data_IF_496646513429
#
_entry.id   IF_496646513429
#
_cell.length_a   1.000
_cell.length_b   1.000
_cell.length_c   1.000
_cell.angle_alpha   90.00
_cell.angle_beta   90.00
_cell.angle_gamma   90.00
#
_symmetry.space_group_name_H-M   'P 1'
#
loop_
_entity.id
_entity.type
_entity.pdbx_description
1 polymer ?
#
# COMPACT_ATOMS: atom_id res chain seq x y z
N UNK A 1 -19.82 1.00 -2.73
CA UNK A 1 -19.12 0.50 -3.50
C UNK A 1 -17.80 1.21 -2.95
N UNK A 2 -16.90 0.09 -3.19
CA UNK A 2 -15.10 0.55 -2.49
C UNK A 2 -14.91 1.52 -3.62
N UNK A 3 -14.14 2.38 -2.99
CA UNK A 3 -13.20 3.13 -3.52
C UNK A 3 -12.67 2.94 -4.68
N UNK A 4 -11.48 2.02 -4.09
CA UNK A 4 -10.20 1.53 -4.89
C UNK A 4 -9.55 0.42 -4.27
N UNK A 5 -8.71 -0.71 -4.70
CA UNK A 5 -8.15 -1.58 -4.20
C UNK A 5 -6.33 -1.21 -3.83
N UNK A 6 -5.63 -2.30 -3.45
CA UNK A 6 -4.61 -2.61 -2.89
C UNK A 6 -4.15 -3.68 -2.96
N UNK A 7 -3.00 -4.22 -3.49
CA UNK A 7 -2.90 -5.56 -2.74
C UNK A 7 -1.35 -5.12 -2.83
N UNK A 8 -0.07 -5.46 -1.47
CA UNK A 8 0.83 -5.20 -1.05
C UNK A 8 1.12 -6.24 -0.39
N UNK A 9 3.12 -6.34 -1.20
CA UNK A 9 3.78 -7.05 -0.62
C UNK A 9 3.89 -8.03 -1.72
N UNK A 10 3.39 -7.72 -3.56
CA UNK A 10 3.42 -8.88 -4.34
C UNK A 10 5.63 -8.98 -4.37
N UNK A 11 6.22 -10.34 -4.52
CA UNK A 11 7.19 -10.24 -4.40
C UNK A 11 7.93 -11.33 -5.65
N UNK A 12 7.20 -11.89 -6.00
CA UNK A 12 6.98 -12.77 -7.52
C UNK A 12 6.25 -12.20 -9.08
N UNK A 13 6.87 -12.51 -10.08
CA UNK A 13 6.25 -11.95 -11.12
C UNK A 13 4.97 -13.26 -11.76
N UNK A 14 5.16 -14.32 -11.35
CA UNK A 14 4.21 -15.13 -11.11
C UNK A 14 2.75 -15.03 -10.83
N UNK A 15 2.71 -14.32 -9.66
CA UNK A 15 1.83 -13.51 -8.97
C UNK A 15 1.82 -11.96 -9.74
N UNK A 16 2.48 -11.46 -9.53
CA UNK A 16 2.39 -9.76 -10.52
C UNK A 16 1.87 -10.35 -11.69
N UNK A 17 2.05 -11.13 -12.61
CA UNK A 17 1.46 -11.17 -14.16
C UNK A 17 -0.32 -12.03 -13.60
N UNK A 18 -0.34 -12.60 -12.68
CA UNK A 18 -1.31 -13.14 -12.35
C UNK A 18 -2.50 -11.99 -12.17
N UNK A 19 -2.61 -11.02 -11.49
CA UNK A 19 -2.53 -10.13 -10.63
C UNK A 19 -3.31 -9.22 -11.94
N UNK A 20 -2.09 -8.76 -12.32
CA UNK A 20 -2.12 -7.94 -13.95
C UNK A 20 -3.55 -7.96 -14.94
N UNK A 21 -3.39 -9.64 -14.99
CA UNK A 21 -4.26 -10.20 -16.34
C UNK A 21 -5.44 -10.46 -15.76
N UNK A 22 -6.09 -10.23 -14.51
CA UNK A 22 -7.33 -10.27 -13.71
C UNK A 22 -8.33 -9.59 -14.53
N UNK A 23 -9.36 -9.83 -14.54
CA UNK A 23 -10.91 -8.85 -15.45
C UNK A 23 -10.64 -7.88 -14.66
N UNK A 24 -10.50 -7.73 -12.89
CA UNK A 24 -10.64 -6.60 -12.80
C UNK A 24 -9.44 -6.32 -11.99
N UNK A 25 -8.44 -6.34 -12.02
CA UNK A 25 -7.09 -6.05 -11.15
C UNK A 25 -6.70 -4.94 -10.31
N UNK A 26 -6.48 -4.83 -9.40
CA UNK A 26 -6.48 -3.28 -7.98
C UNK A 26 -5.75 -2.13 -8.76
N UNK A 27 -6.02 -0.89 -8.26
CA UNK A 27 -5.46 0.22 -8.70
C UNK A 27 -4.05 0.57 -8.14
N UNK A 28 -3.70 -0.42 -7.00
CA UNK A 28 -2.39 -0.42 -6.48
C UNK A 28 -1.75 -1.47 -6.30
N UNK A 29 -0.94 -2.16 -6.83
CA UNK A 29 0.67 -3.05 -6.42
C UNK A 29 1.93 -2.67 -5.84
N UNK A 30 1.79 -3.01 -4.60
CA UNK A 30 2.47 -2.37 -3.19
C UNK A 30 3.90 -3.63 -3.47
N UNK A 31 5.14 -3.10 -3.26
CA UNK A 31 6.77 -3.91 -3.78
C UNK A 31 7.41 -3.39 -2.19
N UNK A 32 7.46 -4.62 -1.38
CA UNK A 32 8.10 -3.99 -0.01
C UNK A 32 10.04 -4.04 -0.78
N UNK A 33 10.29 -2.39 -0.13
CA UNK A 33 11.69 -2.07 -1.25
C UNK A 33 12.83 -2.35 -0.58
N UNK A 34 12.57 -1.75 1.04
CA UNK A 34 13.45 -1.47 1.91
C UNK A 34 13.56 -2.32 3.48
N UNK A 35 12.93 -2.91 3.00
CA UNK A 35 12.34 -3.25 5.19
C UNK A 35 12.57 -5.08 4.95
N UNK A 36 14.04 -5.29 5.12
CA UNK A 36 14.57 -6.78 4.65
C UNK A 36 13.98 -7.87 6.03
N UNK A 37 13.65 -7.11 7.46
CA UNK A 37 12.94 -8.33 8.29
C UNK A 37 11.73 -8.97 7.51
N UNK A 38 10.87 -8.25 6.40
CA UNK A 38 9.46 -8.48 6.22
C UNK A 38 9.84 -9.55 5.26
N UNK A 39 9.32 -10.83 5.32
CA UNK A 39 9.37 -11.88 4.62
C UNK A 39 8.62 -11.26 2.96
N UNK A 40 7.87 -10.28 2.76
CA UNK A 40 7.83 -9.89 1.31
C UNK A 40 8.93 -8.56 0.56
N UNK A 41 9.95 -8.54 1.55
CA UNK A 41 10.80 -7.93 1.20
C UNK A 41 11.24 -8.80 -0.42
N UNK A 42 11.30 -7.25 -1.47
CA UNK A 42 12.23 -8.51 -2.70
C UNK A 42 13.57 -7.25 -3.12
N UNK A 43 14.46 -8.06 -2.82
CA UNK A 43 15.84 -8.19 -3.53
C UNK A 43 16.20 -6.65 -4.95
N UNK A 44 16.89 -6.45 -4.60
CA UNK A 44 17.02 -4.74 -5.97
C UNK A 44 17.07 -5.57 -7.31
N UNK A 45 17.88 -6.55 -7.54
CA UNK A 45 17.54 -7.20 -9.07
C UNK A 45 16.10 -8.12 -9.08
N UNK A 46 15.78 -8.44 -8.32
CA UNK A 46 14.32 -8.91 -8.77
C UNK A 46 13.21 -7.90 -8.77
N UNK A 47 13.36 -6.73 -8.00
CA UNK A 47 12.45 -5.98 -7.76
C UNK A 47 12.80 -5.23 -9.14
N UNK A 48 13.68 -4.64 -10.07
CA UNK A 48 14.27 -4.52 -11.49
C UNK A 48 13.05 -5.31 -12.52
N UNK A 49 13.43 -6.63 -12.24
CA UNK A 49 12.25 -7.45 -13.06
C UNK A 49 11.17 -7.53 -13.01
N UNK A 50 10.65 -6.99 -11.79
CA UNK A 50 9.01 -6.67 -11.12
C UNK A 50 8.20 -5.71 -11.68
N UNK A 51 8.94 -4.39 -11.82
CA UNK A 51 8.62 -3.06 -12.18
C UNK A 51 9.06 -3.08 -13.60
N UNK A 52 9.84 -3.62 -14.14
CA UNK A 52 10.15 -3.18 -15.87
C UNK A 52 8.55 -4.29 -16.44
N UNK A 53 7.34 -4.89 -16.10
CA UNK A 53 6.44 -5.26 -16.93
C UNK A 53 5.22 -4.04 -17.14
N UNK A 54 4.85 -4.55 -17.82
CA UNK A 54 3.36 -3.52 -18.58
C UNK A 54 2.49 -3.53 -17.26
N UNK A 55 2.40 -2.38 -16.56
CA UNK A 55 1.59 -2.35 -15.60
C UNK A 55 -0.33 -2.28 -15.79
N UNK A 56 -0.09 -2.40 -17.00
CA UNK A 56 -1.56 -1.63 -17.51
C UNK A 56 -2.58 -0.62 -16.89
N UNK A 57 -3.53 -0.69 -16.36
CA UNK A 57 -4.09 -0.10 -15.33
C UNK A 57 -3.99 0.35 -14.02
N UNK A 58 -2.91 -0.85 -13.60
CA UNK A 58 -2.59 -0.57 -11.86
C UNK A 58 -1.07 0.45 -11.75
N UNK A 59 -1.06 1.24 -10.81
CA UNK A 59 -0.11 1.84 -10.25
C UNK A 59 0.81 0.85 -9.02
N UNK A 60 2.02 1.22 -9.71
CA UNK A 60 3.40 0.76 -8.62
C UNK A 60 3.72 1.38 -7.40
N UNK A 61 3.43 0.65 -6.39
CA UNK A 61 4.05 1.51 -5.21
C UNK A 61 5.22 0.63 -4.80
N UNK A 62 6.22 1.30 -4.65
CA UNK A 62 7.45 1.10 -3.14
C UNK A 62 7.29 1.59 -2.13
N UNK A 63 7.36 0.77 -1.02
CA UNK A 63 6.92 0.79 0.19
C UNK A 63 8.10 0.49 0.94
N UNK A 64 8.09 1.48 1.24
CA UNK A 64 9.48 2.44 2.10
C UNK A 64 9.49 2.55 3.81
N UNK A 65 10.25 2.21 4.51
CA UNK A 65 10.46 2.61 5.61
C UNK A 65 11.74 3.29 5.79
N UNK A 66 12.02 4.69 6.48
CA UNK A 66 12.60 5.53 6.76
C UNK A 66 13.94 5.82 5.42
N UNK A 67 13.65 5.78 4.38
CA UNK A 67 14.79 5.72 3.08
C UNK A 67 15.59 6.43 3.29
N UNK A 68 16.95 5.56 3.07
CA UNK A 68 18.00 6.62 2.47
C UNK A 68 18.02 7.24 1.66
N UNK A 69 18.95 8.68 0.97
CA UNK A 69 19.05 9.00 0.06
C UNK A 69 19.86 8.22 -1.12
N UNK A 70 20.78 7.12 -0.53
CA UNK A 70 21.60 6.06 -1.45
C UNK A 70 20.37 5.38 -2.03
N UNK A 71 19.33 4.89 -0.96
CA UNK A 71 17.98 3.93 -1.75
C UNK A 71 17.57 4.73 -2.99
N UNK A 72 16.73 6.02 -2.45
CA UNK A 72 16.21 6.66 -2.89
C UNK A 72 16.82 6.69 -4.53
N UNK A 73 18.24 7.21 -4.48
CA UNK A 73 19.07 7.13 -5.90
C UNK A 73 18.93 6.21 -6.73
N UNK A 74 18.85 4.94 -6.31
CA UNK A 74 18.87 3.76 -6.72
C UNK A 74 17.66 3.25 -7.35
N UNK A 75 16.66 4.20 -6.51
CA UNK A 75 15.38 3.32 -7.47
C UNK A 75 14.70 4.18 -8.23
N UNK A 76 15.17 5.41 -8.36
CA UNK A 76 14.27 7.03 -8.61
C UNK A 76 14.11 6.38 -9.63
N UNK A 77 14.99 5.57 -11.38
CA UNK A 77 14.37 5.40 -12.14
C UNK A 77 13.85 4.27 -12.66
N UNK A 78 13.05 3.64 -11.40
CA UNK A 78 12.27 2.51 -11.47
C UNK A 78 11.22 2.65 -11.98
N UNK A 79 10.12 1.78 -12.33
CA UNK A 79 8.90 2.00 -13.06
C UNK A 79 8.14 2.55 -11.82
N UNK A 80 8.00 3.33 -10.80
CA UNK A 80 7.47 3.62 -9.49
C UNK A 80 6.26 4.77 -9.84
N UNK A 81 4.99 4.70 -9.73
CA UNK A 81 4.68 6.12 -9.50
C UNK A 81 4.21 6.55 -8.46
N UNK A 82 3.85 5.86 -7.22
CA UNK A 82 4.20 5.63 -5.67
C UNK A 82 5.42 5.98 -4.75
N UNK A 83 5.78 6.58 -4.24
CA UNK A 83 6.55 5.96 -2.82
C UNK A 83 5.49 6.03 -1.64
N UNK A 84 5.64 4.92 -0.84
CA UNK A 84 4.22 5.02 0.13
C UNK A 84 5.34 4.98 1.42
N UNK A 85 5.57 6.01 2.10
CA UNK A 85 6.49 6.01 3.47
C UNK A 85 6.10 6.05 4.41
N UNK A 86 7.08 5.06 5.28
CA UNK A 86 6.32 4.88 6.65
C UNK A 86 8.13 5.93 7.59
N UNK A 87 7.37 5.83 8.45
CA UNK A 87 8.44 7.00 9.73
C UNK A 87 9.58 8.00 9.04
N UNK A 88 8.73 8.87 8.27
CA UNK A 88 9.54 10.05 7.37
C UNK A 88 8.60 11.04 7.76
N UNK A 89 9.21 12.25 8.49
CA UNK A 89 8.54 13.83 8.83
C UNK A 89 8.64 14.22 7.50
N UNK A 90 7.25 15.13 7.58
CA UNK A 90 6.43 16.19 6.72
C UNK A 90 7.89 16.55 6.40
N UNK A 91 8.49 17.60 6.83
CA UNK A 91 9.54 18.06 5.89
C UNK A 91 10.55 17.16 4.71
N UNK A 92 11.11 15.93 5.44
CA UNK A 92 11.77 14.68 4.44
C UNK A 92 10.55 14.46 3.21
N UNK A 93 9.59 13.90 4.06
CA UNK A 93 8.53 13.92 2.90
C UNK A 93 8.38 14.69 1.54
N UNK A 94 8.55 16.16 1.87
CA UNK A 94 8.10 17.25 0.74
C UNK A 94 9.40 17.32 -0.09
N UNK A 95 10.85 17.12 0.60
CA UNK A 95 12.06 16.60 -0.02
C UNK A 95 12.09 15.56 -0.93
N UNK A 96 11.50 14.56 -0.67
CA UNK A 96 11.19 12.99 -1.35
C UNK A 96 10.65 13.51 -2.23
N UNK A 97 9.28 14.22 -2.28
CA UNK A 97 8.20 14.13 -3.37
C UNK A 97 9.09 15.54 -4.54
N UNK A 98 9.44 16.59 -3.67
CA UNK A 98 9.78 17.46 -5.08
C UNK A 98 11.12 17.34 -5.37
N UNK A 99 12.14 16.37 -5.17
CA UNK A 99 13.38 16.04 -6.00
C UNK A 99 13.45 14.89 -6.52
N UNK A 100 12.51 14.01 -6.40
CA UNK A 100 12.11 12.61 -7.44
C UNK A 100 10.88 12.70 -8.21
N UNK A 101 9.88 14.10 -7.71
CA UNK A 101 8.93 14.21 -8.72
C UNK A 101 7.77 12.95 -8.37
N UNK A 102 7.63 12.79 -7.53
CA UNK A 102 7.15 11.32 -6.87
C UNK A 102 5.65 11.52 -6.38
N UNK A 103 5.16 11.23 -6.66
CA UNK A 103 3.78 10.85 -6.17
C UNK A 103 3.33 10.20 -3.97
N UNK A 104 2.96 11.03 -3.30
CA UNK A 104 3.19 10.18 -1.87
C UNK A 104 2.24 9.57 -1.32
N UNK A 105 2.61 8.47 -0.36
CA UNK A 105 1.27 7.61 0.03
C UNK A 105 2.23 7.44 1.23
N UNK A 106 1.61 8.81 2.38
CA UNK A 106 1.84 8.68 3.77
C UNK A 106 1.41 8.01 4.94
N UNK A 107 2.08 7.11 5.21
CA UNK A 107 1.44 5.64 5.69
C UNK A 107 1.67 6.04 7.18
N UNK A 108 0.57 6.45 8.04
CA UNK A 108 0.90 6.82 9.67
C UNK A 108 -0.07 5.58 10.15
N UNK A 109 1.21 5.04 11.25
CA UNK A 109 0.57 3.84 12.42
C UNK A 109 0.05 4.04 12.95
N UNK A 110 -1.08 3.19 13.57
CA UNK A 110 -2.45 4.12 14.65
C UNK A 110 -2.45 3.42 15.23
N UNK A 111 -2.62 3.92 16.52
CA UNK A 111 -2.93 3.54 18.03
C UNK A 111 -4.02 3.81 18.59
N UNK A 112 -4.44 5.17 18.50
CA UNK A 112 -5.49 5.55 19.51
C UNK A 112 -5.40 7.33 18.25
N UNK A 113 -6.39 8.08 18.87
CA UNK A 113 -6.70 9.12 18.33
C UNK A 113 -5.90 10.33 17.46
N UNK A 114 -4.70 10.31 18.46
CA UNK A 114 -4.00 11.05 18.43
C UNK A 114 -3.04 10.66 17.11
N UNK A 115 -2.77 9.67 17.28
CA UNK A 115 -1.88 8.61 15.56
C UNK A 115 -2.91 9.04 14.42
N UNK A 116 -3.75 9.24 14.28
CA UNK A 116 -5.00 9.72 13.46
C UNK A 116 -4.75 11.26 13.40
N UNK A 117 -4.90 11.64 13.97
CA UNK A 117 -4.51 13.61 13.46
C UNK A 117 -3.43 14.16 12.84
N UNK A 118 -2.70 12.85 12.88
CA UNK A 118 -1.17 13.22 12.13
C UNK A 118 -1.79 13.63 11.23
N UNK A 119 -2.78 13.49 10.51
CA UNK A 119 -3.31 13.03 9.02
C UNK A 119 -3.10 14.71 8.52
N UNK A 120 -3.22 15.60 9.33
CA UNK A 120 -3.21 17.53 9.20
C UNK A 120 -1.91 17.65 8.79
N UNK A 121 -0.92 16.84 9.29
CA UNK A 121 0.52 17.52 8.96
C UNK A 121 1.02 17.06 7.47
N UNK A 122 0.53 15.89 6.90
CA UNK A 122 0.84 15.47 5.38
C UNK A 122 -0.20 15.34 4.66
N UNK A 123 -1.41 16.04 4.51
CA UNK A 123 -2.76 16.24 3.76
C UNK A 123 -2.20 16.83 2.52
N UNK A 124 -1.32 17.88 3.19
CA UNK A 124 -1.18 19.29 1.91
C UNK A 124 0.17 18.39 1.01
N UNK A 125 0.91 17.48 1.77
CA UNK A 125 2.25 16.90 0.76
C UNK A 125 1.69 15.70 0.42
N UNK A 126 0.82 14.84 0.47
CA UNK A 126 0.81 13.30 0.15
C UNK A 126 -0.43 13.46 -0.90
N UNK A 127 -0.44 12.72 -1.78
CA UNK A 127 -1.87 11.74 -2.58
C UNK A 127 -2.90 11.60 -2.21
N UNK A 128 -2.15 10.50 -1.18
CA UNK A 128 -3.04 9.40 -0.10
C UNK A 128 -2.06 9.46 1.49
N UNK A 129 -3.26 9.71 2.29
CA UNK A 129 -3.04 9.10 3.33
C UNK A 129 -3.36 7.72 3.97
N UNK A 130 -2.34 6.96 4.12
CA UNK A 130 -2.56 5.55 4.47
C UNK A 130 -2.32 5.22 5.96
N UNK A 131 -3.78 4.42 6.75
CA UNK A 131 -3.76 4.65 8.36
C UNK A 131 -3.38 2.98 8.18
N UNK A 132 -2.39 2.64 9.20
CA UNK A 132 -1.94 1.05 9.03
C UNK A 132 -2.12 1.09 10.64
N UNK A 133 -2.35 -0.24 11.19
CA UNK A 133 -2.09 -0.96 12.17
C UNK A 133 -0.56 -1.02 12.94
N UNK A 134 -0.06 -1.11 13.86
CA UNK A 134 1.40 -0.96 14.38
C UNK A 134 1.75 -2.46 13.79
N UNK A 135 2.99 -2.18 13.28
CA UNK A 135 4.14 -3.56 13.12
C UNK A 135 3.77 -3.79 11.68
N UNK A 136 5.58 -3.96 10.94
CA UNK A 136 5.72 -4.27 9.85
C UNK A 136 5.79 -5.24 9.39
N UNK A 137 6.02 -6.50 10.71
CA UNK A 137 6.19 -7.88 10.12
C UNK A 137 4.96 -8.67 10.63
N UNK A 138 3.94 -8.11 11.51
CA UNK A 138 2.57 -8.31 11.47
C UNK A 138 1.87 -7.56 11.97
N UNK A 139 1.19 -6.75 11.00
CA UNK A 139 0.18 -5.52 11.10
C UNK A 139 -0.37 -6.25 12.07
N UNK A 140 -0.97 -5.09 13.48
CA UNK A 140 -2.25 -5.67 14.21
C UNK A 140 -3.27 -4.54 13.69
N UNK A 141 -4.21 -5.05 13.95
CA UNK A 141 -5.91 -4.31 13.89
C UNK A 141 -6.00 -3.12 14.77
N UNK A 142 -6.42 -1.98 14.08
CA UNK A 142 -7.05 -0.85 15.00
C UNK A 142 -8.07 -1.01 14.78
N UNK A 143 -8.76 0.05 15.86
CA UNK A 143 -10.22 0.57 15.76
C UNK A 143 -10.67 1.28 14.66
N UNK A 144 -11.16 1.08 13.79
CA UNK A 144 -11.54 1.66 12.45
C UNK A 144 -12.18 2.70 12.50
N UNK A 145 -13.38 2.53 13.39
CA UNK A 145 -14.01 3.64 14.01
C UNK A 145 -13.15 5.17 14.83
N UNK A 146 -11.79 5.12 14.77
CA UNK A 146 -11.48 6.58 15.08
C UNK A 146 -11.03 7.16 13.59
N UNK A 147 -11.48 6.24 12.48
CA UNK A 147 -11.68 6.96 10.95
C UNK A 147 -12.69 7.70 11.16
N UNK A 148 -14.15 8.09 11.29
CA UNK A 148 -15.48 7.74 11.39
C UNK A 148 -15.00 9.47 10.96
N UNK A 149 -14.44 10.50 11.41
CA UNK A 149 -14.82 11.76 11.33
C UNK A 149 -13.20 12.90 10.53
N UNK A 150 -13.07 11.49 9.62
CA UNK A 150 -12.06 12.25 8.67
C UNK A 150 -12.67 13.35 7.60
N UNK A 151 -12.20 14.25 7.10
CA UNK A 151 -12.53 14.89 6.16
C UNK A 151 -13.02 13.92 4.62
N UNK A 152 -14.14 14.04 4.22
CA UNK A 152 -14.29 13.45 2.96
C UNK A 152 -13.77 13.99 1.71
N UNK A 153 -12.88 15.64 1.62
CA UNK A 153 -12.09 15.85 0.34
C UNK A 153 -10.55 14.89 0.73
N UNK A 154 -10.30 14.32 1.92
CA UNK A 154 -9.39 13.37 2.20
C UNK A 154 -9.17 11.96 1.54
N UNK A 155 -8.07 12.05 0.88
CA UNK A 155 -7.50 10.90 0.01
C UNK A 155 -7.55 9.35 0.68
N UNK A 156 -7.96 8.86 1.38
CA UNK A 156 -7.79 7.62 2.40
C UNK A 156 -7.42 6.47 2.21
N UNK A 157 -6.26 5.69 2.41
CA UNK A 157 -6.33 4.53 2.25
C UNK A 157 -6.18 3.80 4.11
N UNK A 158 -6.83 2.72 3.90
CA UNK A 158 -6.85 1.87 5.20
C UNK A 158 -6.36 0.38 4.91
N UNK A 159 -5.39 0.10 6.10
CA UNK A 159 -4.72 -1.26 6.15
C UNK A 159 -4.90 -1.95 7.37
N UNK A 160 -3.87 -2.46 8.12
CA UNK A 160 -4.09 -3.15 8.96
C UNK A 160 -4.85 -4.63 9.51
N UNK A 161 -4.51 -5.58 9.04
CA UNK A 161 -4.90 -7.09 9.28
C UNK A 161 -6.17 -7.06 8.38
N UNK A 162 -6.60 -6.20 7.74
CA UNK A 162 -7.97 -6.65 6.91
C UNK A 162 -8.08 -7.79 6.13
N UNK A 163 -8.73 -8.60 6.35
CA UNK A 163 -9.87 -9.81 5.80
C UNK A 163 -10.43 -9.99 4.76
N UNK A 164 -10.70 -10.88 3.81
CA UNK A 164 -11.46 -10.52 2.87
C UNK A 164 -12.93 -10.98 2.99
N UNK A 165 -13.04 -11.49 4.50
CA UNK A 165 -14.49 -11.66 5.10
C UNK A 165 -15.34 -9.90 5.31
N UNK A 166 -13.75 -9.18 5.68
CA UNK A 166 -13.81 -7.83 6.28
C UNK A 166 -14.56 -6.28 5.34
N UNK A 167 -14.30 -7.32 3.84
CA UNK A 167 -14.28 -6.04 2.96
C UNK A 167 -15.29 -5.30 2.73
N UNK A 168 -16.87 -6.16 2.93
CA UNK A 168 -18.24 -5.97 2.57
C UNK A 168 -18.19 -4.55 3.92
N UNK A 169 -17.76 -4.47 5.42
CA UNK A 169 -18.03 -4.04 6.27
C UNK A 169 -17.19 -2.20 5.87
N UNK A 170 -16.77 -1.82 4.65
CA UNK A 170 -15.58 -0.86 3.38
C UNK A 170 -16.83 -0.56 3.02
N UNK A 171 -17.70 -1.08 2.83
CA UNK A 171 -18.72 -0.44 0.98
C UNK A 171 -19.18 0.69 1.88
N UNK A 172 -19.18 1.82 0.91
CA UNK A 172 -19.36 3.39 0.87
C UNK A 172 -18.69 3.90 1.92
N UNK A 173 -17.41 3.47 2.68
CA UNK A 173 -17.06 4.45 3.45
C UNK A 173 -15.70 4.81 2.34
N UNK A 174 -16.06 5.14 1.19
CA UNK A 174 -14.81 6.11 0.74
C UNK A 174 -13.12 5.82 0.88
N UNK A 175 -12.72 4.52 1.41
CA UNK A 175 -11.25 4.26 1.62
C UNK A 175 -11.19 3.37 0.59
N UNK A 176 -9.61 3.42 -0.01
CA UNK A 176 -8.75 2.74 -0.62
C UNK A 176 -8.58 1.67 0.74
N UNK A 177 -8.94 0.73 0.14
CA UNK A 177 -8.67 -1.05 0.67
C UNK A 177 -6.98 -0.89 0.34
N UNK A 178 -6.33 -1.26 1.21
CA UNK A 178 -4.91 -1.90 1.56
C UNK A 178 -4.70 -3.33 1.71
N UNK A 179 -4.30 -4.44 0.86
CA UNK A 179 -4.79 -5.57 1.71
C UNK A 179 -3.49 -6.41 1.35
N UNK A 180 -2.61 -7.20 2.76
CA UNK A 180 -1.73 -8.17 2.34
C UNK A 180 -1.53 -9.36 2.91
N UNK A 181 -1.71 -9.87 4.14
CA UNK A 181 -1.37 -10.87 4.54
C UNK A 181 -2.34 -11.91 4.69
N UNK A 182 -3.70 -11.43 4.84
CA UNK A 182 -4.73 -12.32 4.41
C UNK A 182 -4.85 -13.02 2.49
N UNK A 183 -3.86 -12.57 2.01
CA UNK A 183 -3.99 -13.30 0.74
C UNK A 183 -3.09 -13.70 0.43
N UNK A 184 -2.23 -14.55 1.55
CA UNK A 184 -1.05 -15.58 1.59
C UNK A 184 -1.08 -16.47 2.17
N UNK A 185 -0.73 -17.68 1.44
CA UNK A 185 -0.67 -19.48 1.89
C UNK A 185 -0.28 -19.52 3.72
N UNK A 186 0.39 -20.97 3.94
CA UNK A 186 0.64 -20.70 4.85
C UNK A 186 1.94 -20.49 4.81
N UNK A 187 2.56 -20.48 3.29
CA UNK A 187 4.11 -20.29 3.76
C UNK A 187 4.28 -18.97 3.74
N UNK A 188 3.29 -18.15 3.59
CA UNK A 188 3.89 -16.89 3.66
C UNK A 188 4.01 -16.14 2.41
N UNK A 189 3.45 -16.88 0.91
CA UNK A 189 3.41 -16.26 -0.47
C UNK A 189 2.11 -15.88 -0.80
N UNK A 190 1.62 -15.30 -1.69
CA UNK A 190 0.14 -15.14 -2.28
C UNK A 190 -0.10 -16.16 -2.70
N UNK A 191 -1.41 -16.03 -2.68
CA UNK A 191 -2.30 -17.35 -3.01
C UNK A 191 -3.35 -16.56 -3.86
N UNK A 192 -3.13 -17.26 -5.46
CA UNK A 192 -4.42 -16.76 -6.46
C UNK A 192 -5.52 -17.22 -6.49
N UNK A 193 -5.84 -17.88 -5.84
CA UNK A 193 -7.18 -18.30 -5.45
C UNK A 193 -7.86 -17.35 -4.42
N UNK A 194 -6.86 -16.75 -3.13
CA UNK A 194 -7.71 -15.50 -2.52
C UNK A 194 -7.94 -14.38 -2.89
N UNK A 195 -6.88 -14.56 -3.90
CA UNK A 195 -6.72 -12.52 -4.69
C UNK A 195 -7.37 -12.94 -5.83
N UNK A 196 -8.22 -14.22 -6.31
CA UNK A 196 -9.09 -14.21 -7.34
C UNK A 196 -10.92 -13.93 -6.51
N UNK A 197 -10.73 -14.92 -5.47
CA UNK A 197 -11.76 -14.18 -4.63
C UNK A 197 -11.81 -12.44 -4.34
N UNK A 198 -10.65 -12.07 -3.54
CA UNK A 198 -10.86 -10.57 -3.63
C UNK A 198 -11.20 -9.84 -4.67
N UNK A 199 -10.55 -10.03 -5.59
CA UNK A 199 -10.78 -9.38 -6.86
C UNK A 199 -12.27 -9.25 -7.35
N UNK A 200 -13.04 -10.54 -7.71
CA UNK A 200 -14.51 -10.82 -7.73
C UNK A 200 -15.56 -10.38 -6.77
N UNK A 201 -15.20 -9.78 -5.29
CA UNK A 201 -15.25 -9.77 -4.63
C UNK A 201 -15.86 -7.92 -4.84
N UNK A 202 -14.87 -7.73 -4.52
CA UNK A 202 -14.90 -6.12 -4.49
C UNK A 202 -15.41 -5.34 -6.20
N UNK A 203 -15.23 -6.17 -6.80
CA UNK A 203 -15.72 -5.65 -8.31
C UNK A 203 -17.90 -6.01 -8.15
N UNK A 204 -18.19 -6.58 -7.22
CA UNK A 204 -19.85 -6.91 -7.05
C UNK A 204 -20.29 -6.08 -5.94
N UNK A 205 -19.88 -5.43 -4.70
CA UNK A 205 -19.69 -4.79 -4.03
C UNK A 205 -19.78 -3.13 -4.50
#
# INVERSE_FOLDING_TARGET
MIKDLKICGVSDLKTLNYILNHPNPPKFIGFITNYKKSKRYVEYENLINLVNVNKKQSNFVSVLVSPTNELLEKIKDLNFDYYQLYDVSTLRTLEIKKKYKIKIISALTISDKEDVDKYKDYMDISEIILFDGKGYEKSISFDHELLNNLPSQLNKMIAGNIKIEDISKFKNKDFIIDISGSLENNNGKKDNEKINKLLNLVNKI
#
